data_IF_426445804848
#
_entry.id   IF_426445804848
#
_cell.length_a   1.000
_cell.length_b   1.000
_cell.length_c   1.000
_cell.angle_alpha   90.00
_cell.angle_beta   90.00
_cell.angle_gamma   90.00
#
_symmetry.space_group_name_H-M   'P 1'
#
loop_
_entity.id
_entity.type
_entity.pdbx_description
1 polymer ?
#
# COMPACT_ATOMS: atom_id res chain seq x y z
N UNK A 1 -10.15 30.17 10.84
CA UNK A 1 -9.39 28.73 9.41
C UNK A 1 -9.93 27.60 10.42
N UNK A 2 -11.11 27.05 10.39
CA UNK A 2 -11.33 26.10 10.16
C UNK A 2 -10.37 24.79 10.01
N UNK A 3 -9.60 24.47 10.42
CA UNK A 3 -8.31 23.83 9.67
C UNK A 3 -8.97 21.77 9.44
N UNK A 4 -9.92 21.36 9.63
CA UNK A 4 -10.60 20.23 9.64
C UNK A 4 -11.08 19.73 7.90
N UNK A 5 -9.92 19.04 7.86
CA UNK A 5 -9.74 18.33 6.45
C UNK A 5 -10.99 16.87 6.59
N UNK A 6 -11.21 16.66 5.50
CA UNK A 6 -11.50 14.77 5.23
C UNK A 6 -10.49 14.24 4.67
N UNK A 7 -10.12 13.23 4.66
CA UNK A 7 -9.63 12.53 4.13
C UNK A 7 -10.19 12.27 2.84
N UNK A 8 -11.40 12.07 2.51
CA UNK A 8 -12.04 11.82 0.96
C UNK A 8 -12.00 12.73 0.67
N UNK A 9 -11.92 14.76 0.78
CA UNK A 9 -11.73 15.62 0.69
C UNK A 9 -10.34 15.77 -0.56
N UNK A 10 -9.71 15.44 0.60
CA UNK A 10 -8.01 15.22 0.03
C UNK A 10 -8.11 14.37 -0.82
N UNK A 11 -8.24 13.62 -1.38
CA UNK A 11 -8.12 12.37 -2.41
C UNK A 11 -8.86 12.45 -3.46
N UNK A 12 -10.02 13.26 -3.08
CA UNK A 12 -11.02 13.75 -4.38
C UNK A 12 -10.20 14.48 -4.91
N UNK A 13 -9.40 15.97 -4.47
CA UNK A 13 -8.65 16.73 -4.84
C UNK A 13 -7.67 16.78 -5.21
N UNK A 14 -6.88 15.32 -4.93
CA UNK A 14 -5.46 14.64 -5.58
C UNK A 14 -5.86 14.45 -6.79
N UNK A 15 -7.09 13.37 -6.63
CA UNK A 15 -7.02 12.26 -8.12
C UNK A 15 -7.84 13.24 -9.09
N UNK A 16 -8.28 14.71 -8.87
CA UNK A 16 -8.52 15.71 -9.79
C UNK A 16 -7.58 16.62 -10.13
N UNK A 17 -6.21 16.46 -9.65
CA UNK A 17 -5.31 17.40 -10.21
C UNK A 17 -4.23 16.76 -11.00
N UNK A 18 -4.17 14.87 -10.27
CA UNK A 18 -3.72 14.27 -11.28
C UNK A 18 -4.22 13.90 -12.12
N UNK A 19 -5.48 13.58 -12.56
CA UNK A 19 -6.20 13.46 -14.06
C UNK A 19 -6.62 14.90 -14.45
N UNK A 20 -6.39 15.98 -13.92
CA UNK A 20 -7.00 17.35 -14.96
C UNK A 20 -8.53 16.90 -15.36
N UNK A 21 -9.23 16.31 -14.52
CA UNK A 21 -10.63 16.12 -14.46
C UNK A 21 -11.25 15.36 -13.98
N UNK A 22 -12.70 16.03 -13.69
CA UNK A 22 -13.52 15.78 -12.18
C UNK A 22 -14.02 14.30 -13.30
N UNK A 23 -14.47 14.28 -13.69
CA UNK A 23 -15.43 13.05 -14.46
C UNK A 23 -14.15 11.82 -14.22
N UNK A 24 -13.01 11.74 -14.69
CA UNK A 24 -12.12 11.33 -14.99
C UNK A 24 -11.24 10.28 -13.11
N UNK A 25 -11.30 11.67 -12.40
CA UNK A 25 -11.36 11.16 -10.94
C UNK A 25 -12.50 10.68 -9.92
N UNK A 26 -13.67 11.01 -10.26
CA UNK A 26 -14.86 10.00 -10.34
C UNK A 26 -14.76 8.75 -10.72
N UNK A 27 -14.84 8.10 -12.04
CA UNK A 27 -14.22 7.00 -12.57
C UNK A 27 -13.50 6.24 -11.44
N UNK A 28 -12.16 7.00 -11.15
CA UNK A 28 -11.10 6.30 -10.51
C UNK A 28 -11.54 5.90 -9.21
N UNK A 29 -12.44 6.78 -8.55
CA UNK A 29 -12.78 6.51 -7.31
C UNK A 29 -14.29 6.13 -7.05
N UNK A 30 -14.44 5.75 -8.10
CA UNK A 30 -16.11 4.81 -8.25
C UNK A 30 -16.95 5.50 -7.66
N UNK A 31 -17.16 6.62 -7.82
CA UNK A 31 -18.01 7.71 -7.04
C UNK A 31 -18.63 8.45 -8.19
N UNK A 32 -19.65 9.55 -8.19
CA UNK A 32 -20.41 10.48 -8.84
C UNK A 32 -19.34 11.74 -9.59
N UNK A 33 -18.87 12.22 -10.28
CA UNK A 33 -18.78 13.48 -10.64
C UNK A 33 -19.39 14.42 -9.67
N UNK A 34 -20.55 14.80 -9.47
CA UNK A 34 -21.67 15.74 -8.16
C UNK A 34 -20.99 15.33 -7.44
N UNK A 35 -20.40 14.22 -6.82
CA UNK A 35 -19.76 13.61 -4.85
C UNK A 35 -18.10 14.53 -5.45
N UNK A 36 -17.54 14.17 -6.24
CA UNK A 36 -16.33 14.74 -6.51
C UNK A 36 -16.43 16.23 -6.51
N UNK A 37 -17.35 16.49 -6.94
CA UNK A 37 -16.94 18.44 -7.03
C UNK A 37 -18.01 18.76 -5.73
N UNK A 38 -18.49 18.34 -4.92
CA UNK A 38 -18.97 18.34 -3.71
C UNK A 38 -17.82 18.35 -2.76
N UNK A 39 -17.06 17.18 -3.04
CA UNK A 39 -15.90 17.06 -1.63
C UNK A 39 -14.88 18.46 -1.98
N UNK A 40 -14.42 18.66 -2.87
CA UNK A 40 -13.17 19.84 -3.80
C UNK A 40 -14.17 21.03 -3.32
N UNK A 41 -15.28 20.93 -3.37
CA UNK A 41 -15.88 22.31 -2.91
C UNK A 41 -16.32 22.66 -1.49
N UNK A 42 -16.27 21.80 -0.39
CA UNK A 42 -16.56 21.12 1.02
C UNK A 42 -14.95 22.05 0.65
N UNK A 43 -13.51 21.15 0.49
CA UNK A 43 -12.27 21.56 0.96
C UNK A 43 -11.88 22.84 0.77
N UNK A 44 -12.22 23.59 -0.14
CA UNK A 44 -12.30 25.20 -0.79
C UNK A 44 -12.38 26.00 -0.13
N UNK A 45 -14.07 26.05 0.47
CA UNK A 45 -14.75 26.34 1.55
C UNK A 45 -14.08 26.50 2.96
N UNK A 46 -14.01 25.00 3.27
CA UNK A 46 -13.18 25.01 4.93
C UNK A 46 -11.97 25.84 4.90
N UNK A 47 -10.94 25.95 3.57
CA UNK A 47 -9.59 26.40 3.84
C UNK A 47 -9.44 27.88 3.77
N UNK A 48 -11.12 28.58 3.08
CA UNK A 48 -11.52 29.27 2.50
C UNK A 48 -10.37 30.08 1.00
N UNK A 49 -9.83 29.56 0.54
CA UNK A 49 -9.11 29.08 -0.92
C UNK A 49 -9.42 28.32 -1.87
N UNK A 50 -8.96 29.01 -2.70
CA UNK A 50 -9.48 28.49 -4.37
C UNK A 50 -7.94 27.76 -4.30
N UNK A 51 -8.33 26.12 -4.86
CA UNK A 51 -7.83 24.93 -4.87
C UNK A 51 -7.51 24.60 -6.89
N UNK A 52 -8.51 24.74 -7.43
CA UNK A 52 -8.61 24.01 -8.47
C UNK A 52 -9.05 25.26 -8.93
N UNK A 53 -8.55 25.79 -10.59
CA UNK A 53 -9.23 26.61 -11.06
C UNK A 53 -9.91 25.83 -12.72
N UNK A 54 -11.08 26.01 -13.07
CA UNK A 54 -11.68 25.94 -14.25
C UNK A 54 -11.51 26.52 -15.12
N UNK A 55 -11.57 26.38 -16.31
CA UNK A 55 -11.52 27.10 -16.96
C UNK A 55 -12.73 26.16 -18.41
N UNK A 56 -13.15 27.13 -19.43
CA UNK A 56 -13.72 26.14 -20.68
C UNK A 56 -13.35 25.29 -21.38
N UNK A 57 -12.02 24.98 -21.17
CA UNK A 57 -11.13 23.96 -21.80
C UNK A 57 -10.23 23.31 -20.53
N UNK A 58 -9.88 23.41 -19.57
CA UNK A 58 -8.37 23.25 -19.07
C UNK A 58 -9.54 23.47 -17.52
N UNK A 59 -9.00 22.25 -16.80
CA UNK A 59 -9.04 21.95 -15.09
C UNK A 59 -7.64 21.90 -14.79
N UNK A 60 -7.02 22.77 -13.74
CA UNK A 60 -5.50 22.91 -13.32
C UNK A 60 -5.57 23.55 -11.58
N UNK A 61 -4.65 22.65 -11.46
CA UNK A 61 -4.63 23.23 -9.82
C UNK A 61 -3.72 24.69 -9.38
N UNK A 62 -4.34 25.62 -8.51
CA UNK A 62 -4.06 26.71 -8.06
C UNK A 62 -2.53 26.97 -7.82
N UNK A 63 -2.00 27.98 -7.51
CA UNK A 63 -0.55 27.98 -6.70
C UNK A 63 -0.75 26.94 -5.15
N UNK A 64 -1.77 27.65 -4.27
CA UNK A 64 -2.49 27.39 -3.36
C UNK A 64 -2.99 25.79 -3.78
N UNK A 65 -3.23 25.52 -4.93
CA UNK A 65 -3.83 24.01 -4.69
C UNK A 65 -2.05 22.93 -4.86
N UNK A 66 -1.34 23.82 -6.03
CA UNK A 66 0.21 23.32 -5.83
C UNK A 66 0.99 22.52 -4.38
N UNK A 67 0.75 23.43 -3.33
CA UNK A 67 1.24 23.56 -2.08
C UNK A 67 0.49 22.69 -1.66
N UNK A 68 -0.63 22.53 -1.74
CA UNK A 68 -1.73 21.54 -0.83
C UNK A 68 -1.35 19.98 -1.24
N UNK A 69 -1.12 20.17 -2.67
CA UNK A 69 -1.05 18.53 -3.08
C UNK A 69 -0.23 17.92 -2.85
N UNK A 70 0.90 18.54 -2.62
CA UNK A 70 2.29 18.08 -1.80
C UNK A 70 1.99 17.44 -0.60
N UNK A 71 1.56 18.26 0.48
CA UNK A 71 0.77 17.55 2.12
C UNK A 71 -0.24 16.84 1.62
N UNK A 72 -0.78 17.17 0.45
CA UNK A 72 -2.01 15.71 0.68
C UNK A 72 -1.42 14.53 0.37
N UNK A 73 -0.80 14.59 -0.22
CA UNK A 73 0.03 13.18 -1.06
C UNK A 73 0.76 12.68 0.50
N UNK A 74 1.26 12.99 1.18
CA UNK A 74 2.04 12.65 2.32
C UNK A 74 1.09 11.92 3.48
N UNK A 75 0.10 13.10 3.48
CA UNK A 75 -1.20 12.24 4.16
C UNK A 75 -1.51 11.26 3.92
N UNK A 76 -1.97 10.81 2.52
CA UNK A 76 -2.72 9.92 2.38
C UNK A 76 -1.56 8.54 2.10
N UNK A 77 -0.33 8.60 1.48
CA UNK A 77 0.93 7.80 1.92
C UNK A 77 1.03 7.14 3.37
N UNK A 78 0.74 8.27 4.38
CA UNK A 78 1.04 8.26 5.95
C UNK A 78 -0.17 6.97 5.98
N UNK A 79 -1.39 7.66 5.96
CA UNK A 79 -2.29 6.31 6.02
C UNK A 79 -2.49 5.34 5.36
N UNK A 80 -1.75 5.35 4.31
CA UNK A 80 -1.68 3.96 3.37
C UNK A 80 -0.92 2.80 4.59
N UNK A 81 0.16 3.43 4.63
CA UNK A 81 1.33 2.91 5.20
C UNK A 81 1.26 2.19 6.74
N UNK A 82 0.15 3.21 7.42
CA UNK A 82 -0.61 2.93 8.72
C UNK A 82 -1.34 1.59 8.66
N UNK A 83 -2.32 1.80 7.27
CA UNK A 83 -3.36 0.42 7.15
C UNK A 83 -2.46 -0.90 6.87
N UNK A 84 -1.27 -0.61 6.03
CA UNK A 84 -0.39 -1.53 5.91
C UNK A 84 -0.34 -2.19 7.29
N UNK A 85 0.51 -1.21 7.67
CA UNK A 85 1.46 -1.71 9.15
C UNK A 85 0.60 -2.18 10.46
N UNK A 86 -0.74 -1.98 10.35
CA UNK A 86 -1.59 -2.47 10.87
C UNK A 86 -2.27 -3.81 10.33
N UNK A 87 -2.47 -3.90 9.37
CA UNK A 87 -2.64 -4.91 8.48
C UNK A 87 -1.65 -6.59 8.93
N UNK A 88 -0.30 -6.17 8.65
CA UNK A 88 1.25 -6.84 9.06
C UNK A 88 1.03 -7.27 10.60
N UNK A 89 0.19 -6.16 11.85
CA UNK A 89 0.28 -6.57 13.13
C UNK A 89 -0.55 -7.22 13.49
N UNK A 90 -1.44 -7.17 12.94
CA UNK A 90 -2.60 -7.99 12.82
C UNK A 90 -3.06 -9.80 12.26
N UNK A 91 -1.90 -9.76 11.58
CA UNK A 91 -1.41 -10.83 10.74
C UNK A 91 -0.55 -11.35 11.61
N UNK A 92 -0.98 -12.15 12.82
CA UNK A 92 0.03 -13.30 13.29
C UNK A 92 0.44 -14.22 12.54
N UNK A 93 1.84 -14.13 12.27
CA UNK A 93 2.43 -15.11 11.19
C UNK A 93 1.86 -16.35 11.53
N UNK A 94 1.00 -16.73 10.65
CA UNK A 94 0.74 -18.75 10.65
C UNK A 94 0.77 -18.84 9.42
N UNK A 95 0.52 -20.01 9.52
CA UNK A 95 0.86 -21.34 7.89
C UNK A 95 2.08 -21.76 7.79
N UNK A 96 2.35 -22.59 6.39
CA UNK A 96 3.32 -23.28 6.19
C UNK A 96 4.06 -22.73 5.59
N UNK A 97 5.34 -22.80 5.48
CA UNK A 97 6.42 -22.13 4.94
C UNK A 97 7.36 -23.56 4.57
N UNK A 98 7.84 -23.71 2.69
CA UNK A 98 8.42 -24.47 2.06
C UNK A 98 9.75 -24.08 1.78
N UNK A 99 10.53 -25.24 2.13
CA UNK A 99 11.90 -24.70 1.95
C UNK A 99 12.54 -26.14 2.22
N UNK A 100 13.24 -25.86 0.35
CA UNK A 100 14.37 -27.04 0.06
C UNK A 100 15.49 -26.62 0.25
N UNK A 101 16.28 -27.81 0.95
CA UNK A 101 18.03 -27.98 1.17
C UNK A 101 18.91 -28.63 1.14
N UNK A 102 20.20 -28.21 0.44
CA UNK A 102 21.23 -29.36 0.56
C UNK A 102 21.57 -29.98 1.77
N UNK A 103 22.15 -30.77 1.66
CA UNK A 103 22.51 -31.89 3.25
C UNK A 103 22.91 -31.00 3.99
N UNK A 104 23.88 -30.08 3.75
CA UNK A 104 25.07 -29.49 4.59
C UNK A 104 23.84 -28.45 5.80
N UNK A 105 23.04 -27.19 4.73
CA UNK A 105 22.22 -26.70 5.59
C UNK A 105 21.02 -26.88 5.88
N UNK A 106 20.61 -28.39 5.30
CA UNK A 106 19.55 -28.88 6.10
C UNK A 106 19.97 -29.77 7.65
N UNK A 107 21.10 -30.26 7.46
CA UNK A 107 21.10 -30.93 9.02
C UNK A 107 21.98 -30.18 10.00
N UNK A 108 22.79 -29.02 9.71
CA UNK A 108 23.92 -28.42 10.63
C UNK A 108 22.94 -26.45 10.67
N UNK A 109 22.31 -26.27 9.79
CA UNK A 109 22.05 -24.90 10.23
C UNK A 109 20.49 -24.38 10.25
N UNK A 110 19.73 -25.44 9.56
CA UNK A 110 17.72 -24.95 9.28
C UNK A 110 17.24 -25.02 10.66
N UNK A 111 17.74 -26.51 11.71
CA UNK A 111 17.20 -27.19 12.91
C UNK A 111 17.80 -25.57 13.88
N UNK A 112 18.96 -25.00 13.88
CA UNK A 112 19.10 -24.25 15.09
C UNK A 112 18.00 -22.57 14.33
N UNK A 113 18.33 -22.17 13.34
CA UNK A 113 17.46 -21.22 12.84
C UNK A 113 15.42 -21.34 13.23
N UNK A 114 15.20 -21.87 12.70
CA UNK A 114 13.88 -22.16 12.59
C UNK A 114 13.79 -22.50 14.39
N UNK A 115 14.60 -23.00 15.19
CA UNK A 115 14.16 -23.28 16.36
C UNK A 115 14.27 -21.68 17.40
N UNK A 116 14.56 -20.49 17.36
CA UNK A 116 14.43 -19.20 17.26
C UNK A 116 13.83 -18.56 16.49
N UNK A 117 13.12 -18.90 15.25
CA UNK A 117 11.72 -18.28 14.56
C UNK A 117 10.52 -18.96 15.16
N UNK A 118 10.62 -20.46 15.15
CA UNK A 118 9.44 -20.84 16.17
C UNK A 118 8.88 -20.44 17.47
N UNK A 119 10.04 -19.84 18.00
CA UNK A 119 9.95 -19.63 19.67
C UNK A 119 9.31 -18.21 19.42
N UNK A 120 9.48 -17.15 18.48
CA UNK A 120 9.38 -15.89 17.90
C UNK A 120 7.53 -16.03 17.20
N UNK A 121 7.66 -16.87 16.15
CA UNK A 121 6.19 -16.95 16.12
C UNK A 121 5.56 -18.77 15.64
N UNK A 122 4.93 -18.67 16.87
CA UNK A 122 4.24 -20.44 17.34
C UNK A 122 3.22 -20.74 15.74
N UNK A 123 2.79 -20.56 14.95
CA UNK A 123 1.97 -20.86 14.38
C UNK A 123 2.39 -20.84 12.95
N UNK A 124 3.79 -20.84 12.94
CA UNK A 124 4.42 -20.97 11.60
C UNK A 124 5.21 -22.70 12.06
N UNK A 125 4.49 -23.35 10.72
CA UNK A 125 5.00 -24.74 10.67
C UNK A 125 5.93 -24.53 9.36
N UNK A 126 7.10 -25.47 9.58
CA UNK A 126 7.99 -25.52 7.89
C UNK A 126 7.72 -27.08 7.86
N UNK A 127 7.94 -26.92 6.23
CA UNK A 127 7.91 -27.68 5.16
C UNK A 127 9.40 -28.22 4.55
N UNK A 128 10.44 -29.36 5.33
CA UNK A 128 11.30 -29.15 4.93
C UNK A 128 11.75 -30.07 3.77
N UNK A 129 12.34 -29.95 2.90
CA UNK A 129 12.97 -30.81 2.18
C UNK A 129 14.20 -30.65 1.52
N UNK A 130 15.08 -32.13 2.01
CA UNK A 130 16.49 -31.98 1.63
C UNK A 130 16.27 -32.73 0.69
N UNK A 131 17.04 -32.14 -0.38
CA UNK A 131 17.60 -32.37 -2.19
C UNK A 131 18.96 -31.73 -2.59
N UNK A 132 19.09 -32.25 -3.31
CA UNK A 132 20.61 -31.37 -4.19
C UNK A 132 20.46 -30.43 -4.47
N UNK A 133 21.57 -29.36 -4.25
CA UNK A 133 21.89 -28.62 -4.82
C UNK A 133 21.28 -27.78 -6.20
N UNK A 134 21.79 -28.77 -7.29
CA UNK A 134 20.88 -28.81 -8.28
C UNK A 134 19.45 -28.83 -8.23
N UNK A 135 18.75 -29.45 -7.71
CA UNK A 135 17.20 -29.80 -7.60
C UNK A 135 16.27 -28.75 -6.60
N UNK A 136 17.63 -28.31 -5.67
CA UNK A 136 17.06 -27.08 -4.57
C UNK A 136 16.69 -26.07 -5.54
N UNK A 137 17.75 -25.34 -6.42
CA UNK A 137 17.53 -24.33 -7.38
C UNK A 137 16.54 -24.39 -8.70
N UNK A 138 16.39 -26.10 -8.81
CA UNK A 138 15.14 -26.40 -9.61
C UNK A 138 13.57 -25.95 -9.20
N UNK A 139 13.61 -26.52 -7.56
CA UNK A 139 12.60 -26.24 -7.02
C UNK A 139 12.27 -24.58 -6.46
N UNK A 140 13.14 -23.68 -6.51
CA UNK A 140 12.75 -22.37 -6.36
C UNK A 140 12.29 -22.07 -7.70
N UNK A 141 13.11 -22.42 -8.82
CA UNK A 141 12.56 -21.80 -10.33
C UNK A 141 11.16 -22.25 -10.45
N UNK A 142 10.95 -23.11 -10.20
CA UNK A 142 9.26 -23.39 -10.43
C UNK A 142 8.46 -23.07 -9.60
N UNK A 143 8.69 -22.90 -8.53
CA UNK A 143 7.78 -21.93 -7.04
C UNK A 143 7.96 -22.92 -6.37
N UNK A 144 7.73 -24.87 -6.63
CA UNK A 144 7.59 -25.42 -5.74
C UNK A 144 8.06 -25.47 -4.17
N UNK A 145 9.09 -24.66 -4.17
CA UNK A 145 9.35 -24.14 -2.93
C UNK A 145 9.80 -22.87 -2.57
N UNK A 146 9.39 -22.12 -1.63
CA UNK A 146 9.28 -20.60 -1.31
C UNK A 146 10.73 -19.72 -0.96
N UNK A 147 11.77 -21.33 -0.65
CA UNK A 147 13.26 -20.88 0.25
C UNK A 147 14.46 -21.96 -0.33
N UNK A 148 15.39 -22.29 -1.10
CA UNK A 148 16.19 -22.83 -1.45
C UNK A 148 17.90 -22.10 -1.17
#
# INVERSE_FOLDING_TARGET
MDIDMDIKELEAFVYVVENCSFSRAAELLHLTQPTISSHVSALERKLNIKLIVRTTKETYPSDAGKLLYKYAKEILQVRENAAIALRNFSQEMKGTISIAASTVPSQYYLPHLLQDFRARYPDITFNIQMEDSPKVVELVATRSVEIG
#
